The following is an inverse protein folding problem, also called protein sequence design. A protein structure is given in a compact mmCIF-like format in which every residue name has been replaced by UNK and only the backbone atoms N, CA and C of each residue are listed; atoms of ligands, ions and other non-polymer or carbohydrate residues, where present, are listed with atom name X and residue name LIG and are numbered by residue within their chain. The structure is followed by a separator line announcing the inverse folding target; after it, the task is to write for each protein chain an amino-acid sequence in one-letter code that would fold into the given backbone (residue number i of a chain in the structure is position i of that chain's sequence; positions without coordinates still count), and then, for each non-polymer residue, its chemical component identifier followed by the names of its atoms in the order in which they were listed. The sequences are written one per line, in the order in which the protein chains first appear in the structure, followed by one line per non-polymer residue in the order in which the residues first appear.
data_IF_868498334539
#
_entry.id   IF_868498334539
#
_cell.length_a   1.000
_cell.length_b   1.000
_cell.length_c   1.000
_cell.angle_alpha   90.00
_cell.angle_beta   90.00
_cell.angle_gamma   90.00
#
_symmetry.space_group_name_H-M   'P 1'
#
loop_
_entity.id
_entity.type
_entity.pdbx_description
1 polymer ?
#
# COMPACT_ATOMS: atom_id res chain seq x y z
N UNK A 1 -5.02 6.84 -0.71
CA UNK A 1 -4.14 6.00 -1.22
C UNK A 1 -2.42 6.12 -0.86
N UNK A 2 -1.72 5.22 -0.60
CA UNK A 2 -0.17 5.82 -1.05
C UNK A 2 -0.10 4.05 -1.73
N UNK A 3 0.16 4.69 -3.03
CA UNK A 3 0.44 3.72 -3.69
C UNK A 3 2.25 3.03 -4.73
N UNK A 4 2.88 2.36 -4.60
CA UNK A 4 4.10 1.94 -5.23
C UNK A 4 3.83 1.00 -6.58
N UNK A 5 3.43 -0.26 -6.07
CA UNK A 5 3.82 -1.09 -7.05
C UNK A 5 2.50 -1.34 -7.53
N UNK A 6 1.38 -0.49 -7.39
CA UNK A 6 0.52 -1.09 -7.44
C UNK A 6 -0.30 0.39 -8.64
N UNK A 7 0.62 1.33 -8.35
CA UNK A 7 0.46 2.26 -9.75
C UNK A 7 -0.85 3.07 -10.08
N UNK A 8 -1.29 3.17 -8.85
CA UNK A 8 -2.84 4.32 -9.04
C UNK A 8 -4.09 3.45 -9.31
N UNK A 9 -3.85 1.84 -9.51
CA UNK A 9 -4.90 1.57 -9.73
C UNK A 9 -5.89 1.02 -8.47
N UNK A 10 -5.44 1.10 -7.64
CA UNK A 10 -6.38 1.35 -6.05
C UNK A 10 -7.07 2.24 -5.69
N UNK A 11 -6.59 3.62 -5.82
CA UNK A 11 -7.21 4.91 -6.20
C UNK A 11 -8.34 4.80 -7.30
N UNK A 12 -8.12 4.34 -8.40
CA UNK A 12 -9.07 4.28 -9.82
C UNK A 12 -10.18 3.13 -9.13
N UNK A 13 -10.13 2.22 -8.53
CA UNK A 13 -10.87 1.33 -8.09
C UNK A 13 -11.69 2.21 -6.82
N UNK A 14 -11.68 3.20 -6.18
CA UNK A 14 -12.41 3.31 -5.23
C UNK A 14 -12.87 5.14 -6.57
N UNK A 15 -12.42 5.32 -6.85
CA UNK A 15 -13.15 6.67 -8.08
C UNK A 15 -13.98 6.00 -9.27
N UNK A 16 -13.60 4.61 -9.67
CA UNK A 16 -14.42 3.90 -10.42
C UNK A 16 -16.49 3.68 -9.81
N UNK A 17 -16.69 3.96 -8.64
CA UNK A 17 -17.76 4.46 -7.90
C UNK A 17 -18.34 5.07 -7.91
N UNK A 18 -19.68 5.95 -8.37
CA UNK A 18 -20.34 6.86 -8.41
C UNK A 18 -20.23 7.45 -6.90
N UNK A 19 -20.18 8.71 -6.91
CA UNK A 19 -20.41 9.10 -5.28
C UNK A 19 -18.98 8.86 -4.42
N UNK A 20 -17.90 8.46 -4.67
CA UNK A 20 -16.89 8.20 -4.45
C UNK A 20 -16.12 9.29 -3.11
N UNK A 21 -16.10 10.56 -3.64
CA UNK A 21 -16.19 11.97 -3.15
C UNK A 21 -16.64 11.91 -1.65
N UNK A 22 -17.47 11.40 -1.56
CA UNK A 22 -18.17 11.33 0.44
C UNK A 22 -17.43 10.73 1.18
N UNK A 23 -16.40 10.23 0.99
CA UNK A 23 -15.29 9.16 1.37
C UNK A 23 -13.95 9.25 1.05
N UNK A 24 -13.04 9.04 0.08
CA UNK A 24 -12.51 9.19 -1.02
C UNK A 24 -11.58 10.91 -1.54
N UNK A 25 -10.84 11.11 -0.52
CA UNK A 25 -10.27 12.19 -0.05
C UNK A 25 -9.27 12.36 -1.31
N UNK A 26 -8.06 11.59 -1.80
CA UNK A 26 -7.36 11.43 -2.77
C UNK A 26 -6.37 9.72 -2.52
N UNK A 27 -5.14 10.42 -3.18
CA UNK A 27 -4.06 9.57 -3.32
C UNK A 27 -3.05 9.89 -4.00
N UNK A 28 -1.56 8.97 -3.92
CA UNK A 28 -0.75 9.43 -4.61
C UNK A 28 0.40 8.41 -4.86
N UNK A 29 0.77 8.00 -5.73
CA UNK A 29 1.67 7.26 -6.36
C UNK A 29 3.27 7.81 -6.17
N UNK A 30 3.72 7.00 -5.20
CA UNK A 30 5.06 7.25 -4.75
C UNK A 30 6.41 5.90 -5.33
N UNK A 31 6.38 6.02 -6.42
CA UNK A 31 6.86 5.07 -7.03
C UNK A 31 8.74 4.86 -7.27
N UNK A 32 9.23 6.35 -7.32
CA UNK A 32 10.64 6.58 -6.29
C UNK A 32 10.73 5.93 -5.48
N UNK A 33 11.51 6.04 -4.42
CA UNK A 33 12.19 6.08 -3.42
C UNK A 33 12.10 7.62 -2.38
N UNK A 34 12.50 8.21 -3.51
CA UNK A 34 13.06 9.61 -2.97
C UNK A 34 10.75 10.49 -3.02
N UNK A 35 10.47 9.77 -3.89
CA UNK A 35 9.20 10.30 -3.61
C UNK A 35 8.13 10.17 -2.36
N UNK A 36 8.72 9.11 -1.81
CA UNK A 36 8.07 8.24 -0.82
C UNK A 36 8.54 9.28 0.74
N UNK A 37 9.72 9.83 0.49
CA UNK A 37 10.37 10.45 1.57
C UNK A 37 9.39 11.96 1.12
N UNK A 38 9.70 12.50 0.18
CA UNK A 38 9.44 13.93 -0.57
C UNK A 38 7.55 14.18 -0.13
N UNK A 39 6.54 13.08 -0.61
CA UNK A 39 5.50 13.37 -0.37
C UNK A 39 4.76 12.95 1.19
N UNK A 40 5.61 11.39 2.18
CA UNK A 40 4.47 10.57 2.68
C UNK A 40 5.58 10.45 4.11
N UNK A 41 6.40 11.51 3.71
CA UNK A 41 7.51 11.73 5.06
C UNK A 41 8.53 10.43 5.20
N UNK A 42 8.25 9.36 4.57
CA UNK A 42 9.24 8.21 4.85
C UNK A 42 10.48 8.40 5.63
N UNK A 43 11.04 8.13 6.23
CA UNK A 43 12.47 8.14 6.23
C UNK A 43 13.22 7.89 5.37
N UNK A 44 14.48 8.56 5.10
CA UNK A 44 14.92 7.90 3.65
C UNK A 44 16.07 6.50 4.70
N UNK A 45 16.13 7.29 5.80
CA UNK A 45 17.28 6.07 6.98
C UNK A 45 16.56 4.70 7.22
N UNK A 46 15.21 4.85 6.93
CA UNK A 46 14.15 3.72 7.17
C UNK A 46 14.43 2.73 5.79
N UNK A 47 14.49 3.58 4.77
CA UNK A 47 14.54 3.07 2.99
C UNK A 47 15.81 2.94 3.25
N UNK A 48 16.96 2.96 3.51
CA UNK A 48 18.40 2.38 3.57
C UNK A 48 18.51 1.51 4.01
N UNK A 49 17.79 1.19 5.20
CA UNK A 49 18.06 0.16 6.33
C UNK A 49 17.27 -1.25 6.07
N UNK A 50 16.06 -1.11 5.75
CA UNK A 50 14.97 -2.04 5.73
C UNK A 50 14.71 -2.12 3.96
N UNK A 51 15.28 -1.55 3.10
CA UNK A 51 14.51 -1.44 1.79
C UNK A 51 13.06 -0.99 1.30
N UNK A 52 13.29 -1.43 0.10
CA UNK A 52 11.76 -0.11 0.09
C UNK A 52 10.47 -1.23 0.48
N UNK A 53 11.08 -1.99 0.02
CA UNK A 53 10.21 -3.21 0.19
C UNK A 53 9.86 -4.10 1.57
N UNK A 54 9.19 -3.46 2.04
CA UNK A 54 9.82 -3.72 3.48
C UNK A 54 8.39 -3.35 4.79
N UNK A 55 7.91 -4.08 5.77
CA UNK A 55 7.15 -3.17 6.34
C UNK A 55 7.40 -1.90 7.02
N UNK A 56 8.55 -1.64 7.29
CA UNK A 56 8.89 -0.41 8.31
C UNK A 56 8.23 1.27 6.96
N UNK A 57 8.65 0.19 5.36
CA UNK A 57 8.49 1.37 4.49
C UNK A 57 6.81 1.23 4.21
N UNK A 58 6.40 0.31 4.39
CA UNK A 58 4.67 0.33 4.06
C UNK A 58 3.92 0.71 4.88
N UNK A 59 4.42 0.72 6.51
CA UNK A 59 3.96 1.51 7.57
C UNK A 59 3.53 2.71 7.44
N UNK A 60 4.80 3.71 7.32
CA UNK A 60 5.48 4.88 7.31
C UNK A 60 4.59 5.58 5.48
N UNK A 61 4.64 4.90 4.64
CA UNK A 61 3.62 5.15 3.80
C UNK A 61 1.85 5.63 4.29
N UNK A 62 1.36 4.61 4.77
CA UNK A 62 0.63 4.33 5.09
C UNK A 62 0.17 5.48 5.89
N UNK A 63 1.04 5.62 7.37
CA UNK A 63 0.50 6.70 8.29
C UNK A 63 0.97 7.81 7.29
N UNK A 64 1.89 8.29 6.84
CA UNK A 64 2.21 9.26 5.85
C UNK A 64 1.00 9.59 4.55
N UNK A 65 0.43 9.25 4.21
CA UNK A 65 -0.79 9.51 4.03
C UNK A 65 -1.86 9.96 4.30
N UNK A 66 -1.93 9.31 5.25
CA UNK A 66 -3.00 9.41 6.51
C UNK A 66 -2.86 10.89 7.21
N UNK A 67 -1.38 11.35 7.16
CA UNK A 67 -1.43 12.67 7.29
C UNK A 67 -1.66 13.63 6.66
N UNK A 68 -1.03 13.03 5.64
CA UNK A 68 -1.19 14.25 4.34
C UNK A 68 -2.56 14.65 3.45
N UNK A 69 -2.98 13.65 3.22
CA UNK A 69 -4.58 14.19 2.74
C UNK A 69 -5.18 14.48 4.49
N UNK A 70 -5.23 14.19 5.36
CA UNK A 70 -5.83 14.78 6.66
C UNK A 70 -7.12 13.63 6.46
N UNK A 71 -7.08 12.14 6.60
CA UNK A 71 -8.25 11.22 6.79
C UNK A 71 -8.21 10.65 8.10
N UNK A 72 -9.16 10.04 8.09
CA UNK A 72 -8.60 8.94 8.99
C UNK A 72 -8.26 7.75 9.11
N UNK A 73 -8.21 7.22 7.65
CA UNK A 73 -7.73 5.65 7.29
C UNK A 73 -6.91 6.64 5.94
N UNK A 74 -5.86 5.33 5.74
CA UNK A 74 -5.35 5.43 4.68
C UNK A 74 -4.28 3.94 4.54
N UNK A 75 -4.61 3.90 3.16
CA UNK A 75 -4.10 1.95 2.67
C UNK A 75 -2.56 2.26 2.09
N UNK A 76 -1.94 1.54 2.24
CA UNK A 76 -0.60 1.54 1.25
C UNK A 76 -0.03 0.38 0.61
N UNK A 77 0.61 0.43 -0.25
CA UNK A 77 0.99 -0.52 -0.82
C UNK A 77 2.71 -0.67 -1.52
N UNK A 78 3.77 -1.45 -1.23
CA UNK A 78 4.99 -1.74 -1.58
C UNK A 78 5.74 -3.02 -2.40
N UNK A 79 5.78 -3.04 -3.27
CA UNK A 79 6.48 -4.55 -3.83
C UNK A 79 7.10 -4.39 -4.81
N UNK A 80 7.01 -5.75 -5.48
CA UNK A 80 7.92 -6.67 -6.54
C UNK A 80 6.82 -6.98 -7.83
N UNK A 81 6.18 -6.26 -8.38
CA UNK A 81 5.31 -6.47 -9.39
C UNK A 81 5.60 -7.56 -10.52
N UNK A 82 7.30 -7.38 -10.96
CA UNK A 82 7.72 -8.22 -11.91
C UNK A 82 8.07 -8.12 -13.34
N UNK A 83 8.25 -8.68 -14.35
CA UNK A 83 8.49 -10.03 -14.38
C UNK A 83 10.00 -9.63 -13.40
N UNK A 84 10.72 -8.56 -13.64
CA UNK A 84 12.25 -8.56 -13.38
C UNK A 84 12.40 -7.89 -11.65
N UNK A 85 13.41 -7.53 -11.43
CA UNK A 85 13.78 -6.85 -9.77
C UNK A 85 13.51 -7.63 -8.68
N UNK A 86 13.13 -9.03 -8.93
CA UNK A 86 13.21 -9.67 -7.83
C UNK A 86 14.93 -10.66 -7.46
N UNK A 87 14.60 -10.92 -6.15
CA UNK A 87 15.95 -11.31 -5.26
C UNK A 87 15.45 -12.38 -4.66
N UNK A 88 16.12 -13.53 -4.16
CA UNK A 88 15.84 -14.30 -3.25
C UNK A 88 15.15 -14.41 -2.25
N UNK A 89 15.08 -13.05 -1.59
CA UNK A 89 15.28 -12.56 -0.16
C UNK A 89 13.78 -12.22 -0.27
N UNK A 90 13.82 -11.51 -1.74
CA UNK A 90 12.23 -10.60 -2.32
C UNK A 90 12.28 -10.57 -3.49
N UNK A 91 11.30 -11.83 -3.53
CA UNK A 91 11.18 -12.62 -4.85
C UNK A 91 10.04 -11.85 -5.68
N UNK A 92 9.61 -12.10 -7.12
CA UNK A 92 8.58 -11.18 -7.66
C UNK A 92 7.55 -12.12 -7.10
N UNK A 93 6.43 -10.75 -6.96
CA UNK A 93 5.20 -11.18 -5.69
C UNK A 93 5.25 -10.66 -4.65
N UNK A 94 6.10 -10.42 -4.48
CA UNK A 94 6.34 -10.08 -2.73
C UNK A 94 5.84 -8.70 -2.77
N UNK A 95 4.98 -8.65 -1.83
CA UNK A 95 4.36 -6.98 -1.46
C UNK A 95 3.77 -7.21 -0.18
N UNK A 96 4.12 -6.10 0.49
CA UNK A 96 3.50 -5.46 2.10
C UNK A 96 2.54 -4.59 1.20
N UNK A 97 1.38 -4.81 2.26
CA UNK A 97 0.30 -3.90 2.61
C UNK A 97 -0.31 -3.13 3.67
N UNK A 98 -0.76 -2.07 4.16
CA UNK A 98 -0.91 -1.91 5.33
C UNK A 98 -1.83 -0.67 5.10
N UNK A 99 -2.43 -0.78 6.69
CA UNK A 99 -3.90 -0.15 6.67
C UNK A 99 -3.59 0.78 8.05
N UNK A 100 -3.71 2.18 8.13
CA UNK A 100 -2.99 2.93 8.87
C UNK A 100 -4.73 3.75 9.68
N UNK A 101 -4.99 3.79 10.72
CA UNK A 101 -6.29 4.00 11.30
C UNK A 101 -5.51 5.17 12.38
N UNK A 102 -6.69 5.56 12.91
CA UNK A 102 -6.43 7.07 14.01
C UNK A 102 -6.13 6.21 15.71
N UNK A 103 -6.06 4.89 15.17
CA UNK A 103 -5.94 4.27 16.54
C UNK A 103 -4.46 3.12 16.25
N UNK A 104 -4.22 2.70 15.24
CA UNK A 104 -3.22 1.44 14.62
C UNK A 104 -2.98 1.57 13.55
N UNK A 105 -1.67 1.14 13.31
CA UNK A 105 -1.50 0.84 11.48
C UNK A 105 -0.99 -0.75 11.60
N UNK A 106 -1.69 -1.76 10.80
CA UNK A 106 -1.63 -2.80 10.89
C UNK A 106 -1.05 -3.06 9.11
N UNK A 107 -0.14 -4.18 9.32
CA UNK A 107 0.65 -4.50 7.84
C UNK A 107 0.09 -6.13 8.20
N UNK A 108 0.75 -6.60 6.04
CA UNK A 108 0.67 -7.66 6.14
C UNK A 108 1.66 -8.13 4.85
N UNK A 109 1.88 -9.31 4.73
CA UNK A 109 3.03 -9.98 3.88
C UNK A 109 2.38 -10.51 3.00
N UNK A 110 2.34 -10.38 1.63
CA UNK A 110 1.62 -11.18 0.69
C UNK A 110 2.64 -11.73 -0.50
N UNK A 111 2.67 -12.83 -0.80
CA UNK A 111 3.18 -13.69 -1.67
C UNK A 111 2.10 -13.82 -2.92
N UNK A 112 2.71 -13.34 -4.14
CA UNK A 112 1.57 -13.29 -5.05
C UNK A 112 2.11 -14.23 -6.19
N UNK A 113 1.46 -15.50 -6.73
CA UNK A 113 2.24 -16.07 -8.15
C UNK A 113 1.35 -15.04 -9.26
N UNK A 114 2.21 -15.52 -10.42
CA UNK A 114 1.48 -14.40 -11.77
C UNK A 114 2.61 -13.62 -12.21
N UNK A 115 1.66 -12.70 -13.00
CA UNK A 115 2.58 -11.57 -14.31
C UNK A 115 2.48 -10.56 -13.35
N UNK A 116 3.02 -9.96 -13.85
CA UNK A 116 2.94 -8.21 -13.84
C UNK A 116 1.66 -7.79 -13.24
N UNK A 117 0.77 -7.71 -14.21
CA UNK A 117 -1.09 -7.40 -14.00
C UNK A 117 -1.35 -8.19 -12.67
N UNK A 118 -1.65 -9.49 -13.04
CA UNK A 118 -2.06 -10.22 -11.27
C UNK A 118 -1.46 -9.40 -10.39
N UNK A 119 -0.41 -9.58 -10.18
CA UNK A 119 0.40 -9.20 -8.86
C UNK A 119 -0.13 -7.69 -8.67
N UNK A 120 -0.19 -6.42 -9.20
CA UNK A 120 -1.09 -5.18 -9.46
C UNK A 120 -2.86 -5.54 -8.76
N UNK A 121 -3.01 -6.12 -9.59
CA UNK A 121 -4.55 -7.02 -9.62
C UNK A 121 -5.11 -7.45 -8.22
N UNK A 122 -3.99 -7.86 -7.57
CA UNK A 122 -4.26 -9.09 -6.54
C UNK A 122 -3.46 -8.19 -5.13
N UNK A 123 -2.60 -7.70 -5.37
CA UNK A 123 -2.41 -6.77 -4.33
C UNK A 123 -3.01 -5.80 -3.82
N UNK A 124 -3.89 -4.84 -4.91
CA UNK A 124 -5.24 -4.00 -4.14
C UNK A 124 -5.94 -4.19 -4.00
N UNK A 125 -6.70 -5.44 -4.03
CA UNK A 125 -7.65 -6.50 -3.85
C UNK A 125 -7.43 -6.72 -2.60
N UNK A 126 -6.24 -7.22 -1.58
CA UNK A 126 -5.66 -7.60 -0.75
C UNK A 126 -5.74 -6.57 0.00
N UNK A 127 -5.31 -5.65 0.15
CA UNK A 127 -5.16 -4.30 0.77
C UNK A 127 -6.21 -3.72 1.23
N UNK A 128 -7.63 -3.55 0.08
CA UNK A 128 -8.89 -3.52 0.15
C UNK A 128 -9.63 -4.14 1.38
N UNK A 129 -9.02 -5.53 0.94
CA UNK A 129 -9.66 -6.68 2.02
C UNK A 129 -9.17 -6.37 3.84
N UNK A 130 -8.02 -5.80 3.93
CA UNK A 130 -7.52 -5.81 4.73
C UNK A 130 -8.09 -4.27 5.52
N UNK A 131 -8.33 -3.28 5.09
CA UNK A 131 -9.31 -2.07 5.06
C UNK A 131 -10.55 -2.46 5.63
N UNK A 132 -11.42 -3.20 4.77
CA UNK A 132 -12.64 -3.59 5.28
C UNK A 132 -12.64 -4.65 6.62
N UNK A 133 -11.58 -5.42 6.69
CA UNK A 133 -11.06 -5.97 8.02
C UNK A 133 -11.19 -5.15 9.21
N UNK A 134 -10.19 -4.03 8.88
CA UNK A 134 -10.29 -3.12 9.93
C UNK A 134 -11.29 -2.36 10.30
N UNK A 135 -12.26 -2.30 9.46
CA UNK A 135 -13.35 -1.10 9.35
C UNK A 135 -14.45 -1.87 9.97
N UNK A 136 -14.40 -2.95 9.81
CA UNK A 136 -15.88 -3.98 10.53
C UNK A 136 -15.13 -4.53 11.95
N UNK A 137 -13.67 -4.77 11.99
CA UNK A 137 -13.76 -5.97 12.98
C UNK A 137 -13.37 -7.00 13.13
N UNK A 138 -13.76 -7.40 12.01
CA UNK A 138 -14.15 -8.95 11.62
C UNK A 138 -12.30 -9.33 10.31
N UNK A 139 -11.82 -10.51 10.96
CA UNK A 139 -10.26 -10.56 10.73
C UNK A 139 -10.87 -12.11 10.12
N UNK A 140 -10.07 -12.60 9.35
CA UNK A 140 -9.73 -13.89 8.88
C UNK A 140 -10.74 -14.84 8.59
N UNK A 141 -11.90 -14.47 8.30
CA UNK A 141 -13.27 -15.27 7.85
C UNK A 141 -13.30 -15.57 6.36
N UNK A 142 -12.53 -14.55 5.57
CA UNK A 142 -12.50 -15.45 4.42
C UNK A 142 -11.57 -15.79 3.55
#
# INVERSE_FOLDING_TARGET
TAESCTGGSIAARFTAMPGASAYFKGGVVTYWNQTKSLLLNVSADTIARYGVVSEQVVRQMAEGARHAVDTHYAIATTGMAGPSGGTPEIPVGTVWIAVSSPERTVTRLIHIKGNRDRVIREAGSAVIELLEEELTGEYGTR
#
